data_IF_457073578024
#
_entry.id   IF_457073578024
#
_cell.length_a   1.000
_cell.length_b   1.000
_cell.length_c   1.000
_cell.angle_alpha   90.00
_cell.angle_beta   90.00
_cell.angle_gamma   90.00
#
_symmetry.space_group_name_H-M   'P 1'
#
loop_
_entity.id
_entity.type
_entity.pdbx_description
1 polymer ?
#
# COMPACT_ATOMS: atom_id res chain seq x y z
N UNK A 1 -14.54 21.00 2.75
CA UNK A 1 -14.64 19.79 3.41
C UNK A 1 -13.83 19.05 2.74
N UNK A 2 -13.62 18.79 0.92
CA UNK A 2 -12.87 18.46 0.12
C UNK A 2 -11.70 17.39 0.55
N UNK A 3 -11.06 18.51 1.06
CA UNK A 3 -9.46 18.05 1.52
C UNK A 3 -9.64 17.31 3.19
N UNK A 4 -10.71 17.08 3.36
CA UNK A 4 -10.56 15.93 5.06
C UNK A 4 -10.85 14.63 4.48
N UNK A 5 -11.71 14.96 3.70
CA UNK A 5 -12.34 13.50 3.14
C UNK A 5 -11.11 12.80 2.18
N UNK A 6 -10.32 13.38 1.56
CA UNK A 6 -9.00 12.83 1.12
C UNK A 6 -8.13 12.63 1.48
N UNK A 7 -7.81 13.09 2.68
CA UNK A 7 -7.08 12.94 3.90
C UNK A 7 -7.38 11.48 4.95
N UNK A 8 -8.52 11.77 5.11
CA UNK A 8 -9.24 10.31 5.73
C UNK A 8 -9.25 9.03 4.62
N UNK A 9 -9.37 9.12 3.37
CA UNK A 9 -9.49 8.17 2.45
C UNK A 9 -8.06 7.50 2.19
N UNK A 10 -6.85 8.43 2.01
CA UNK A 10 -5.64 8.15 2.29
C UNK A 10 -4.99 7.68 3.38
N UNK A 11 -5.65 8.02 4.83
CA UNK A 11 -5.01 7.22 5.63
C UNK A 11 -5.74 5.69 5.77
N UNK A 12 -6.98 5.29 5.58
CA UNK A 12 -7.94 4.55 5.41
C UNK A 12 -7.22 3.49 4.60
N UNK A 13 -7.00 3.79 3.33
CA UNK A 13 -6.77 2.66 2.04
C UNK A 13 -5.21 2.20 2.66
N UNK A 14 -4.16 3.35 3.18
CA UNK A 14 -2.91 2.73 3.03
C UNK A 14 -2.85 2.11 4.44
N UNK A 15 -3.59 2.22 5.57
CA UNK A 15 -3.86 1.91 7.28
C UNK A 15 -4.64 -0.20 6.65
N UNK A 16 -5.29 0.35 5.87
CA UNK A 16 -6.05 -1.39 5.27
C UNK A 16 -4.65 -2.06 4.57
N UNK A 17 -4.36 -1.80 3.31
CA UNK A 17 -3.29 -2.43 2.69
C UNK A 17 -2.12 -2.49 3.66
N UNK A 18 -1.60 -1.39 4.62
CA UNK A 18 -0.46 -2.18 5.52
C UNK A 18 -0.50 -3.31 6.37
N UNK A 19 -2.02 -2.87 7.11
CA UNK A 19 -2.55 -3.84 8.36
C UNK A 19 -2.76 -5.38 7.20
N UNK A 20 -3.19 -5.35 6.00
CA UNK A 20 -3.27 -6.61 5.00
C UNK A 20 -2.17 -7.40 5.09
N UNK A 21 -0.75 -6.53 4.10
CA UNK A 21 0.74 -6.82 4.06
C UNK A 21 0.93 -7.33 5.45
N UNK A 22 0.80 -6.88 6.86
CA UNK A 22 1.37 -7.22 8.18
C UNK A 22 0.72 -8.55 8.57
N UNK A 23 -0.58 -8.56 7.98
CA UNK A 23 -1.50 -9.66 8.35
C UNK A 23 -0.62 -11.39 7.46
N UNK A 24 -0.58 -10.68 6.42
CA UNK A 24 -0.05 -11.97 5.64
C UNK A 24 1.20 -12.21 5.85
N UNK A 25 1.62 -11.47 6.16
CA UNK A 25 3.45 -11.95 7.04
C UNK A 25 3.55 -12.33 7.78
N UNK A 26 2.67 -12.08 8.88
CA UNK A 26 2.33 -12.18 10.59
C UNK A 26 2.18 -14.27 10.50
N UNK A 27 0.81 -14.26 9.51
CA UNK A 27 0.43 -15.35 9.28
C UNK A 27 1.04 -16.23 8.82
N UNK A 28 1.83 -16.05 7.66
CA UNK A 28 2.99 -16.80 6.96
C UNK A 28 4.14 -17.11 7.76
N UNK A 29 4.51 -16.08 8.75
CA UNK A 29 5.76 -16.66 10.18
C UNK A 29 5.07 -17.95 10.74
N UNK A 30 3.59 -17.71 10.84
CA UNK A 30 3.47 -18.35 12.74
C UNK A 30 2.59 -19.37 11.91
N UNK A 31 2.82 -19.60 10.46
CA UNK A 31 2.47 -21.55 9.90
C UNK A 31 3.37 -21.95 9.41
N UNK A 32 4.64 -21.63 9.61
CA UNK A 32 6.11 -22.36 9.40
C UNK A 32 6.19 -22.64 8.01
N UNK A 33 5.55 -21.87 6.84
CA UNK A 33 5.79 -21.96 5.59
C UNK A 33 5.78 -20.60 5.25
N UNK A 34 7.45 -20.25 5.28
CA UNK A 34 8.12 -19.14 5.07
C UNK A 34 8.20 -19.09 3.19
N UNK A 35 6.82 -19.41 2.60
CA UNK A 35 6.56 -19.31 1.41
C UNK A 35 5.58 -19.12 0.70
N UNK A 36 5.54 -17.27 1.02
CA UNK A 36 4.47 -16.98 0.56
C UNK A 36 4.25 -16.67 -0.86
N UNK A 37 3.49 -16.88 -2.22
CA UNK A 37 3.76 -17.15 -3.26
C UNK A 37 2.20 -16.02 -3.41
N UNK A 38 3.08 -14.76 -3.56
CA UNK A 38 2.07 -13.67 -4.27
C UNK A 38 3.19 -13.49 -5.98
N UNK A 39 2.44 -14.40 -7.19
CA UNK A 39 2.82 -13.59 -8.52
C UNK A 39 3.08 -12.55 -8.70
N UNK A 40 2.61 -11.53 -8.15
CA UNK A 40 2.07 -10.51 -8.06
C UNK A 40 3.74 -9.35 -7.63
N UNK A 41 4.67 -9.77 -7.04
CA UNK A 41 5.71 -8.93 -5.93
C UNK A 41 6.43 -10.17 -7.02
N UNK A 42 7.72 -8.88 -6.94
CA UNK A 42 8.83 -9.18 -8.10
C UNK A 42 9.68 -10.47 -7.33
N UNK A 43 9.52 -10.49 -5.53
CA UNK A 43 10.37 -11.63 -4.82
C UNK A 43 9.46 -12.56 -4.88
N UNK A 44 10.07 -13.89 -4.55
CA UNK A 44 9.51 -15.64 -4.25
C UNK A 44 9.89 -16.13 -3.05
N UNK A 45 9.54 -16.32 -2.86
CA UNK A 45 10.05 -17.69 -1.38
C UNK A 45 10.01 -16.39 -0.17
N UNK A 46 10.96 -17.16 0.81
CA UNK A 46 11.31 -16.49 2.09
C UNK A 46 11.65 -14.91 2.23
N UNK A 47 11.58 -14.50 1.11
CA UNK A 47 12.70 -13.03 0.73
C UNK A 47 11.16 -12.28 0.87
N UNK A 48 10.27 -13.02 0.23
CA UNK A 48 9.10 -12.49 -0.36
C UNK A 48 7.71 -12.31 1.11
N UNK A 49 8.04 -13.04 2.07
CA UNK A 49 7.37 -12.74 3.39
C UNK A 49 7.85 -11.94 4.36
N UNK A 50 9.40 -11.73 3.97
CA UNK A 50 10.25 -10.61 4.98
C UNK A 50 9.75 -9.27 4.41
N UNK A 51 9.93 -8.98 2.82
CA UNK A 51 9.42 -7.24 2.35
C UNK A 51 7.86 -7.20 2.48
N UNK A 52 6.97 -8.49 2.32
CA UNK A 52 5.77 -8.02 3.01
C UNK A 52 5.52 -7.85 3.81
N UNK A 53 6.10 -8.14 5.08
CA UNK A 53 5.81 -7.72 6.76
C UNK A 53 6.72 -6.70 6.94
N UNK A 54 7.87 -6.27 6.43
CA UNK A 54 8.85 -5.35 6.40
C UNK A 54 7.64 -3.95 6.03
N UNK A 55 6.83 -4.16 4.62
CA UNK A 55 6.13 -3.23 4.30
C UNK A 55 4.95 -2.94 4.38
N UNK A 56 4.23 -4.35 5.27
CA UNK A 56 3.14 -3.67 6.03
C UNK A 56 3.38 -3.00 7.23
N UNK A 57 4.69 -3.01 8.16
CA UNK A 57 5.00 -2.61 9.42
C UNK A 57 5.49 -0.70 9.35
N UNK A 58 6.30 -1.14 8.05
CA UNK A 58 6.83 0.50 7.27
C UNK A 58 5.48 1.14 7.10
N UNK A 59 4.37 0.61 6.41
CA UNK A 59 3.16 1.32 6.05
C UNK A 59 1.88 1.90 7.38
N UNK A 60 2.13 0.71 8.36
CA UNK A 60 1.72 1.13 9.51
C UNK A 60 2.19 2.59 10.31
N UNK A 61 3.72 2.30 10.13
CA UNK A 61 4.32 3.67 11.04
C UNK A 61 3.84 4.43 10.46
N UNK A 62 4.35 4.39 9.17
CA UNK A 62 3.72 5.45 8.06
C UNK A 62 2.42 6.58 8.46
N UNK A 63 1.26 5.68 8.48
CA UNK A 63 0.22 5.87 9.19
C UNK A 63 -0.24 6.57 10.50
N UNK A 64 0.44 5.62 11.24
CA UNK A 64 0.89 6.34 12.54
C UNK A 64 1.24 7.72 12.79
N UNK A 65 2.45 7.68 12.26
CA UNK A 65 3.34 9.04 11.92
C UNK A 65 2.19 10.18 11.39
N UNK A 66 1.91 10.09 10.37
CA UNK A 66 1.06 10.65 9.35
C UNK A 66 -0.33 11.25 10.66
N UNK A 67 -0.53 10.31 11.28
CA UNK A 67 -1.32 10.76 12.34
C UNK A 67 -1.92 11.95 13.23
N UNK A 68 0.00 11.36 14.05
CA UNK A 68 0.72 12.18 14.63
C UNK A 68 0.81 13.78 14.21
N UNK A 69 0.64 13.40 12.74
CA UNK A 69 0.96 14.92 12.27
C UNK A 69 2.44 15.14 11.80
N UNK A 70 3.69 14.34 11.67
CA UNK A 70 5.27 13.67 11.79
C UNK A 70 5.11 13.50 10.55
N UNK A 71 5.87 13.75 9.84
CA UNK A 71 6.91 13.10 8.44
C UNK A 71 5.47 12.62 7.42
N UNK A 72 4.54 13.55 7.20
CA UNK A 72 3.49 13.42 5.92
C UNK A 72 4.02 12.92 5.11
N UNK A 73 5.30 13.10 4.88
CA UNK A 73 6.45 12.72 3.44
C UNK A 73 6.37 11.21 3.38
N UNK A 74 6.70 10.53 4.38
CA UNK A 74 6.43 8.86 4.18
C UNK A 74 5.56 8.64 3.94
N UNK A 75 4.30 9.12 4.05
CA UNK A 75 3.03 8.61 3.54
C UNK A 75 2.66 9.03 2.33
N UNK A 76 3.24 9.76 1.61
CA UNK A 76 3.47 9.89 0.05
C UNK A 76 4.80 8.88 -0.70
N UNK A 77 6.09 9.10 -0.21
CA UNK A 77 6.47 7.76 -0.60
C UNK A 77 6.08 6.88 -0.52
N UNK A 78 5.50 6.00 0.41
CA UNK A 78 4.87 5.01 0.91
C UNK A 78 3.40 4.67 -0.30
N UNK A 79 2.89 5.63 -0.62
CA UNK A 79 1.73 5.46 -1.13
C UNK A 79 2.14 5.67 -2.83
N UNK A 80 3.33 6.26 -3.14
CA UNK A 80 3.84 5.39 -4.44
C UNK A 80 4.36 4.84 -4.55
N UNK A 81 5.07 3.96 -3.55
CA UNK A 81 5.66 2.83 -3.41
C UNK A 81 4.80 1.59 -3.54
N UNK A 82 4.09 1.37 -2.76
CA UNK A 82 2.46 1.03 -3.27
C UNK A 82 1.66 1.04 -4.50
N UNK A 83 1.41 2.12 -5.10
CA UNK A 83 1.31 2.16 -6.28
C UNK A 83 2.25 1.59 -7.44
N UNK A 84 3.55 1.70 -7.40
CA UNK A 84 4.10 1.17 -8.06
C UNK A 84 4.30 -0.40 -8.00
N UNK A 85 4.43 -0.82 -6.75
CA UNK A 85 4.27 -2.44 -6.46
C UNK A 85 3.41 -2.80 -7.31
N UNK A 86 1.78 -1.78 -7.47
CA UNK A 86 0.44 -2.63 -7.52
C UNK A 86 0.68 -2.72 -9.60
N UNK A 87 1.40 -1.58 -9.85
CA UNK A 87 1.11 -1.29 -11.35
C UNK A 87 2.11 -2.12 -12.42
N UNK A 88 3.59 -2.75 -11.12
CA UNK A 88 4.19 -3.64 -11.78
C UNK A 88 3.83 -5.08 -11.60
N UNK A 89 3.32 -5.03 -10.02
CA UNK A 89 2.81 -6.39 -9.53
C UNK A 89 1.37 -6.88 -10.90
N UNK A 90 0.50 -6.24 -11.27
CA UNK A 90 -0.79 -6.32 -12.01
C UNK A 90 -0.58 -6.39 -13.43
N UNK A 91 0.37 -5.03 -13.75
CA UNK A 91 0.23 -5.33 -15.30
C UNK A 91 1.83 -5.24 -15.86
N UNK A 92 2.61 -5.29 -15.16
CA UNK A 92 4.39 -4.86 -15.87
C UNK A 92 4.39 -6.70 -16.04
N UNK A 93 4.32 -7.80 -14.75
CA UNK A 93 4.21 -9.33 -14.76
C UNK A 93 2.86 -9.68 -15.42
N UNK A 94 3.54 -11.11 -15.80
CA UNK A 94 2.50 -11.72 -16.63
C UNK A 94 1.45 -12.35 -15.37
N UNK A 95 0.38 -11.61 -14.99
CA UNK A 95 0.04 -11.81 -13.98
C UNK A 95 -1.69 -12.27 -14.75
N UNK A 96 -1.04 -14.03 -14.84
CA UNK A 96 -2.80 -14.30 -15.51
C UNK A 96 -3.97 -14.02 -13.95
N UNK A 97 -4.94 -13.62 -14.20
CA UNK A 97 -5.60 -13.23 -13.55
C UNK A 97 -6.69 -14.83 -14.13
N UNK A 98 -6.88 -15.46 -12.68
CA UNK A 98 -7.51 -16.39 -12.99
C UNK A 98 -9.18 -16.56 -13.16
N UNK A 99 -9.70 -14.82 -13.34
CA UNK A 99 -11.05 -14.63 -13.90
C UNK A 99 -11.08 -13.10 -13.67
N UNK A 100 -12.41 -12.84 -14.48
CA UNK A 100 -12.73 -11.20 -14.98
C UNK A 100 -13.01 -10.33 -13.34
N UNK A 101 -13.55 -11.40 -12.07
CA UNK A 101 -13.75 -10.76 -11.03
C UNK A 101 -12.06 -10.46 -10.36
N UNK A 102 -11.14 -11.19 -10.16
CA UNK A 102 -9.72 -10.62 -9.67
C UNK A 102 -9.52 -9.30 -10.96
N UNK A 103 -9.31 -9.33 -12.22
CA UNK A 103 -8.76 -8.26 -12.44
C UNK A 103 -9.59 -7.08 -12.25
N UNK A 104 -11.00 -7.07 -12.05
CA UNK A 104 -11.92 -5.72 -11.42
C UNK A 104 -11.34 -5.31 -10.58
N UNK A 105 -11.17 -6.78 -9.17
CA UNK A 105 -10.55 -5.88 -7.76
C UNK A 105 -9.48 -5.53 -7.97
N UNK A 106 -8.63 -5.92 -8.65
CA UNK A 106 -7.24 -5.13 -8.93
C UNK A 106 -7.10 -3.75 -9.61
N UNK A 107 -7.98 -3.76 -10.95
CA UNK A 107 -8.40 -2.52 -11.12
C UNK A 107 -8.86 -1.91 -10.51
N UNK A 108 -10.21 -1.63 -9.21
CA UNK A 108 -10.06 -0.99 -8.22
C UNK A 108 -9.30 -0.68 -7.05
N UNK A 109 -8.69 -1.70 -6.48
CA UNK A 109 -7.39 -1.19 -5.81
C UNK A 109 -6.62 -0.52 -6.20
N UNK A 110 -6.22 -0.68 -7.94
CA UNK A 110 -5.41 0.39 -7.83
C UNK A 110 -5.79 1.74 -8.47
N UNK A 111 -7.09 1.53 -8.40
CA UNK A 111 -7.79 3.12 -8.57
C UNK A 111 -7.89 3.43 -7.53
N UNK A 112 -8.18 3.16 -6.06
CA UNK A 112 -8.20 2.94 -4.61
C UNK A 112 -6.20 3.99 -4.17
N UNK A 113 -5.57 3.17 -5.20
CA UNK A 113 -4.16 3.75 -4.49
C UNK A 113 -3.80 4.76 -5.24
N UNK A 114 -4.27 5.26 -6.69
CA UNK A 114 -4.60 6.57 -7.32
C UNK A 114 -4.67 7.82 -6.58
N UNK A 115 -6.04 7.29 -5.77
CA UNK A 115 -6.70 7.78 -4.89
C UNK A 115 -6.08 8.69 -3.75
N UNK A 116 -5.50 7.20 -3.10
CA UNK A 116 -4.17 7.64 -1.99
C UNK A 116 -3.01 8.35 -2.26
N UNK A 117 -2.68 8.16 -3.48
CA UNK A 117 -1.27 9.33 -3.71
C UNK A 117 -1.71 10.51 -3.83
N UNK A 118 -2.79 10.96 -4.61
CA UNK A 118 -3.57 11.85 -4.57
C UNK A 118 -3.88 12.77 -3.19
N UNK A 119 -4.37 12.31 -2.32
CA UNK A 119 -4.67 12.69 -1.07
C UNK A 119 -4.27 12.49 -0.51
N UNK A 120 -2.81 11.90 -0.41
CA UNK A 120 -1.21 12.02 0.21
C UNK A 120 -0.88 13.51 -0.51
N UNK A 121 -0.63 13.67 -1.34
CA UNK A 121 -0.01 15.02 -2.19
C UNK A 121 -1.15 16.17 -2.12
N UNK A 122 -2.33 16.06 -1.94
CA UNK A 122 -3.03 17.28 -1.36
C UNK A 122 -2.95 17.76 0.26
N UNK A 123 -2.49 16.57 0.57
CA UNK A 123 -2.30 17.31 2.38
C UNK A 123 -0.43 17.60 2.32
N UNK A 124 0.53 17.34 1.36
CA UNK A 124 1.99 18.04 1.24
C UNK A 124 1.67 19.62 0.74
N UNK A 125 0.69 19.66 -0.01
CA UNK A 125 1.02 20.86 -0.79
C UNK A 125 0.32 21.92 0.01
N UNK A 126 -0.95 21.62 1.17
CA UNK A 126 -1.45 22.78 2.19
C UNK A 126 -0.48 23.24 3.22
N UNK A 127 0.46 22.33 3.64
CA UNK A 127 1.57 22.68 4.51
C UNK A 127 2.68 23.85 3.72
N UNK A 128 3.09 23.76 2.53
CA UNK A 128 3.97 24.52 1.55
C UNK A 128 3.44 25.87 1.40
N UNK A 129 1.62 25.84 1.42
CA UNK A 129 1.07 27.14 1.29
C UNK A 129 0.92 28.18 2.11
N UNK A 130 1.81 27.47 3.63
CA UNK A 130 1.22 28.13 4.78
C UNK A 130 2.95 28.79 5.28
N UNK A 131 3.47 29.03 5.05
CA UNK A 131 4.80 29.01 5.40
C UNK A 131 5.26 30.74 4.09
#
# INVERSE_FOLDING_TARGET
MFGAVMRLLSYLFLFAISFFFTGLGAVTMLSGHHNLKLGMLPWQGETLTWWTLGLGIFGLLSVLLAVFGKLRILLVLFSLTVLVLMVRGYFLTSYSFAGPDEARGAALLTFWAVGAVFGSLYQFKKKGARR
#
